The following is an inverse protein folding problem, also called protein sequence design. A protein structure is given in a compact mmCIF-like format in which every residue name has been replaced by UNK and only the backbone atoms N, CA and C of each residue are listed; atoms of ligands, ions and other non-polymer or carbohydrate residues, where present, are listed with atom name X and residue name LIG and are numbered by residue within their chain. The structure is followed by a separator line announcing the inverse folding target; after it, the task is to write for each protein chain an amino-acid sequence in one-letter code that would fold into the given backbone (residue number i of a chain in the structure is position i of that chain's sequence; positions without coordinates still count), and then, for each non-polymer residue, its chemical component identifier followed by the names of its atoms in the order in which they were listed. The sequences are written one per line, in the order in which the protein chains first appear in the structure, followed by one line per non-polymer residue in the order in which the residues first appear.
data_IF_639321912174
#
_entry.id   IF_639321912174
#
_cell.length_a   1.000
_cell.length_b   1.000
_cell.length_c   1.000
_cell.angle_alpha   90.00
_cell.angle_beta   90.00
_cell.angle_gamma   90.00
#
_symmetry.space_group_name_H-M   'P 1'
#
loop_
_entity.id
_entity.type
_entity.pdbx_description
1 polymer ?
#
# COMPACT_ATOMS: atom_id res chain seq x y z
N UNK A 1 -8.33 -8.68 9.99
CA UNK A 1 -7.88 -7.73 9.91
C UNK A 1 -7.45 -6.92 8.79
N UNK A 2 -7.22 -5.92 8.29
CA UNK A 2 -6.75 -5.13 7.55
C UNK A 2 -6.05 -4.27 7.37
N UNK A 3 -5.05 -4.00 6.50
CA UNK A 3 -3.95 -3.21 6.19
C UNK A 3 -4.71 -2.86 4.59
N UNK A 4 -4.82 -1.49 4.65
CA UNK A 4 -4.24 -0.39 3.66
C UNK A 4 -2.84 0.07 3.18
N UNK A 5 -3.19 0.12 1.94
CA UNK A 5 -1.78 0.92 1.79
C UNK A 5 -2.52 2.02 0.43
N UNK A 6 -2.17 3.09 0.61
CA UNK A 6 -2.31 4.44 -0.38
C UNK A 6 -1.11 5.32 -0.65
N UNK A 7 -1.50 6.09 -1.81
CA UNK A 7 -0.23 7.29 -1.80
C UNK A 7 -0.97 8.05 -2.67
N UNK A 8 -0.70 9.76 -2.02
CA UNK A 8 -1.52 10.66 -2.57
C UNK A 8 0.03 11.66 -3.53
N UNK A 9 -1.07 12.37 -4.19
CA UNK A 9 0.09 13.60 -4.40
C UNK A 9 -0.79 14.94 -3.67
N UNK A 10 0.06 14.85 -2.70
CA UNK A 10 -0.23 16.78 -1.94
C UNK A 10 0.43 17.90 -2.02
N UNK A 11 -0.16 18.29 -3.24
CA UNK A 11 0.50 20.28 -3.22
C UNK A 11 0.89 20.78 -2.40
N UNK A 12 2.03 21.17 -3.15
CA UNK A 12 2.76 22.15 -1.67
C UNK A 12 3.30 23.30 -2.80
N UNK A 13 3.56 24.32 -1.92
CA UNK A 13 3.91 25.88 -2.54
C UNK A 13 5.38 26.14 -1.92
N UNK A 14 5.82 27.47 -2.79
CA UNK A 14 7.78 28.03 -2.40
C UNK A 14 8.14 27.30 -3.02
N UNK A 15 9.30 27.74 -3.79
CA UNK A 15 10.13 27.01 -4.93
C UNK A 15 11.44 26.07 -3.76
N UNK A 16 12.00 26.64 -2.99
CA UNK A 16 12.62 25.77 -2.00
C UNK A 16 11.93 24.58 -1.17
N UNK A 17 10.83 23.78 -1.46
CA UNK A 17 10.14 22.67 -0.73
C UNK A 17 11.11 21.76 -0.84
N UNK A 18 12.26 21.27 -0.35
CA UNK A 18 12.90 19.62 0.05
C UNK A 18 11.86 18.61 -0.71
N UNK A 19 12.21 18.27 -1.60
CA UNK A 19 11.95 17.06 -2.18
C UNK A 19 10.59 17.20 -2.89
N UNK A 20 10.05 18.17 -3.47
CA UNK A 20 8.77 18.64 -4.05
C UNK A 20 9.46 18.45 -5.34
N UNK A 21 8.55 17.71 -5.65
CA UNK A 21 8.31 17.59 -7.75
C UNK A 21 7.26 17.87 -8.18
N UNK A 22 7.39 17.77 -9.84
CA UNK A 22 5.67 18.04 -10.37
C UNK A 22 5.45 16.08 -10.66
N UNK A 23 4.65 15.96 -9.90
CA UNK A 23 3.94 14.68 -10.02
C UNK A 23 2.35 14.47 -11.15
N UNK A 24 1.68 13.71 -11.63
CA UNK A 24 0.43 13.74 -12.25
C UNK A 24 -0.66 13.50 -11.09
N UNK A 25 -1.69 14.74 -11.33
CA UNK A 25 -2.50 14.38 -10.29
C UNK A 25 -3.81 14.85 -11.75
N UNK A 26 -5.49 14.40 -11.16
CA UNK A 26 -6.60 14.57 -12.06
C UNK A 26 -6.97 15.79 -11.36
N UNK A 27 -7.29 17.18 -12.04
CA UNK A 27 -8.46 18.37 -11.57
C UNK A 27 -9.47 18.45 -12.51
N UNK A 28 -10.58 18.29 -11.77
CA UNK A 28 -11.73 17.97 -12.93
C UNK A 28 -11.64 16.96 -13.88
N UNK A 29 -10.92 16.05 -14.12
CA UNK A 29 -11.15 14.98 -14.92
C UNK A 29 -9.91 15.26 -16.02
N UNK A 30 -9.41 16.36 -15.81
CA UNK A 30 -7.61 16.49 -16.57
C UNK A 30 -6.33 16.44 -15.94
N UNK A 31 -6.15 15.05 -16.46
CA UNK A 31 -4.76 14.95 -16.07
C UNK A 31 -3.42 16.12 -16.25
N UNK A 32 -3.22 16.50 -15.04
CA UNK A 32 -2.38 18.07 -14.97
C UNK A 32 -0.90 17.24 -14.13
N UNK A 33 -0.26 18.50 -14.06
CA UNK A 33 1.22 17.84 -13.04
C UNK A 33 1.10 19.02 -12.17
N UNK A 34 1.23 18.53 -10.84
CA UNK A 34 1.41 19.64 -10.06
C UNK A 34 2.35 19.40 -9.08
N UNK A 35 2.82 20.10 -8.31
CA UNK A 35 4.16 20.87 -7.76
C UNK A 35 3.77 19.90 -6.08
N UNK A 36 4.14 18.84 -5.31
CA UNK A 36 3.76 18.20 -4.91
C UNK A 36 4.56 17.26 -3.66
N UNK A 37 4.13 16.60 -2.83
CA UNK A 37 5.09 15.16 -2.32
C UNK A 37 3.89 14.29 -2.14
N UNK A 38 4.76 13.32 -2.41
CA UNK A 38 3.82 11.74 -2.73
C UNK A 38 4.22 10.80 -0.94
N UNK A 39 3.26 10.96 -0.07
CA UNK A 39 3.37 10.34 0.78
C UNK A 39 3.09 8.96 0.62
N UNK A 40 3.16 7.93 1.38
CA UNK A 40 2.88 6.66 1.06
C UNK A 40 2.64 6.40 2.33
N UNK A 41 1.23 5.87 2.97
CA UNK A 41 1.28 5.48 4.31
C UNK A 41 0.46 4.29 4.27
N UNK A 42 0.66 3.75 4.89
CA UNK A 42 0.00 2.32 5.65
C UNK A 42 -1.32 2.65 6.64
N UNK A 43 -2.35 1.72 6.41
CA UNK A 43 -2.89 2.15 8.11
C UNK A 43 -3.56 0.27 8.29
N UNK A 44 -3.46 0.18 9.57
CA UNK A 44 -4.21 -0.72 10.14
C UNK A 44 -5.43 -0.81 10.63
N UNK A 45 -6.75 -1.85 10.16
CA UNK A 45 -7.92 -1.30 11.09
C UNK A 45 -8.58 -3.18 11.33
N UNK A 46 -9.26 -2.97 12.21
CA UNK A 46 -9.98 -4.15 12.98
C UNK A 46 -11.71 -3.67 12.92
N UNK A 47 -12.59 -4.70 12.96
CA UNK A 47 -14.05 -4.07 13.05
C UNK A 47 -14.02 -3.70 14.09
N UNK A 48 -13.09 -3.60 15.33
CA UNK A 48 -13.66 -3.10 17.11
C UNK A 48 -12.83 -1.81 17.17
N UNK A 49 -12.06 -1.44 16.11
CA UNK A 49 -11.20 -0.28 16.76
C UNK A 49 -11.36 0.61 15.60
N UNK A 50 -10.99 2.19 15.91
CA UNK A 50 -10.89 3.07 14.50
C UNK A 50 -9.59 2.79 14.07
N UNK A 51 -9.41 3.10 12.78
CA UNK A 51 -7.85 2.63 11.72
C UNK A 51 -6.86 3.79 12.54
N UNK A 52 -5.81 2.85 12.70
CA UNK A 52 -4.13 3.84 13.02
C UNK A 52 -3.57 3.36 12.13
N UNK A 53 -2.97 4.67 12.32
CA UNK A 53 -1.73 4.74 10.89
C UNK A 53 -0.34 3.69 11.34
N UNK A 54 0.00 2.63 10.44
CA UNK A 54 0.68 1.67 10.75
C UNK A 54 2.29 2.39 10.07
N UNK A 55 2.37 3.22 9.47
CA UNK A 55 3.54 3.72 8.42
C UNK A 55 3.14 5.09 7.93
N UNK A 56 3.91 5.71 7.59
CA UNK A 56 4.22 7.03 6.34
C UNK A 56 5.97 6.95 6.15
N UNK A 57 5.49 7.23 4.75
CA UNK A 57 6.39 8.19 4.02
C UNK A 57 6.57 8.87 2.71
N UNK A 58 7.38 10.08 3.68
CA UNK A 58 6.98 11.16 2.31
C UNK A 58 8.66 11.19 1.20
N UNK A 59 7.75 10.85 0.24
CA UNK A 59 8.34 10.91 -1.12
C UNK A 59 8.16 12.20 -2.14
N UNK A 60 9.08 12.37 -3.25
CA UNK A 60 9.06 12.75 -3.97
C UNK A 60 7.87 13.03 -4.78
N UNK A 61 7.03 13.92 -4.91
CA UNK A 61 6.02 14.00 -5.76
C UNK A 61 5.83 13.54 -6.79
N UNK A 62 7.05 13.03 -7.78
CA UNK A 62 6.98 12.49 -9.26
C UNK A 62 7.05 10.70 -8.71
N UNK A 63 7.05 10.23 -7.37
CA UNK A 63 6.99 9.22 -7.02
C UNK A 63 5.71 8.74 -7.42
N UNK A 64 6.01 6.94 -8.27
CA UNK A 64 4.75 6.26 -8.29
C UNK A 64 4.59 5.52 -7.46
N UNK A 65 3.01 5.36 -6.98
CA UNK A 65 2.48 4.36 -5.58
C UNK A 65 3.51 3.32 -5.35
N UNK A 66 3.82 2.27 -6.75
CA UNK A 66 4.12 1.02 -5.91
C UNK A 66 5.82 1.13 -5.80
N UNK A 67 6.02 2.84 -5.66
CA UNK A 67 7.90 2.77 -5.32
C UNK A 67 7.90 2.95 -2.97
N UNK A 68 8.33 1.55 -2.81
CA UNK A 68 8.38 1.80 -1.84
C UNK A 68 7.67 0.88 -1.18
N UNK A 69 5.85 0.34 -1.85
CA UNK A 69 5.19 0.13 -1.29
C UNK A 69 5.37 -1.45 -1.06
N UNK A 70 6.24 -2.35 -1.25
CA UNK A 70 6.45 -3.74 -0.74
C UNK A 70 7.38 -3.74 0.63
N UNK A 71 8.04 -2.84 0.86
CA UNK A 71 8.53 -2.35 2.14
C UNK A 71 7.90 -2.07 2.78
N UNK A 72 7.23 -0.98 3.12
CA UNK A 72 5.93 -0.60 4.03
C UNK A 72 4.86 -1.67 4.05
N UNK A 73 4.57 -2.29 3.40
CA UNK A 73 3.51 -3.20 3.22
C UNK A 73 4.11 -4.72 4.30
N UNK A 74 5.31 -4.57 3.98
CA UNK A 74 6.08 -5.78 4.90
C UNK A 74 6.45 -5.52 6.61
N UNK A 75 6.58 -4.07 6.58
CA UNK A 75 6.61 -3.36 8.00
C UNK A 75 5.50 -3.53 8.39
N UNK A 76 3.99 -2.91 7.87
CA UNK A 76 3.04 -2.95 8.50
C UNK A 76 2.25 -4.17 8.65
N UNK A 77 2.40 -5.43 8.09
CA UNK A 77 2.52 -6.58 8.81
C UNK A 77 3.06 -6.93 10.04
N UNK A 78 4.68 -6.72 10.19
CA UNK A 78 5.37 -7.28 11.28
C UNK A 78 4.86 -6.00 12.07
N UNK A 79 4.15 -4.82 11.99
CA UNK A 79 3.62 -3.89 13.79
C UNK A 79 2.27 -4.67 13.34
N UNK A 80 1.46 -5.03 12.67
CA UNK A 80 0.35 -5.79 13.05
C UNK A 80 0.50 -7.20 13.92
N UNK A 81 1.08 -7.64 13.94
CA UNK A 81 2.19 -9.10 14.17
C UNK A 81 2.58 -9.07 15.48
N UNK A 82 3.09 -7.89 15.94
CA UNK A 82 3.54 -7.17 17.05
C UNK A 82 2.78 -6.77 17.77
N UNK A 83 2.00 -6.21 17.36
CA UNK A 83 0.35 -5.80 18.05
C UNK A 83 -0.58 -6.41 17.99
N UNK A 84 -0.40 -8.05 18.18
CA UNK A 84 -1.24 -8.93 18.79
C UNK A 84 -2.08 -9.41 17.65
N UNK A 85 -1.46 -9.17 16.22
CA UNK A 85 -2.58 -9.52 15.23
C UNK A 85 -1.83 -11.32 14.96
N UNK A 86 -3.08 -12.37 15.46
CA UNK A 86 -3.19 -13.33 15.62
C UNK A 86 -4.01 -14.24 14.12
N UNK A 87 -4.92 -13.54 13.52
CA UNK A 87 -5.52 -14.37 12.39
C UNK A 87 -5.19 -13.79 10.89
N UNK A 88 -6.17 -14.06 9.82
CA UNK A 88 -5.65 -13.60 8.58
C UNK A 88 -5.70 -11.36 8.66
N UNK A 89 -4.67 -11.68 7.92
CA UNK A 89 -4.63 -9.93 7.25
C UNK A 89 -4.41 -9.99 5.93
N UNK A 90 -5.75 -9.14 5.73
CA UNK A 90 -6.11 -8.41 4.27
C UNK A 90 -5.46 -7.28 3.66
N UNK A 91 -4.44 -7.33 2.56
CA UNK A 91 -3.91 -6.08 2.23
C UNK A 91 -4.51 -5.51 1.23
N UNK A 92 -5.15 -4.48 1.28
CA UNK A 92 -5.76 -4.06 -0.11
C UNK A 92 -5.08 -2.54 -0.27
N UNK A 93 -5.37 -1.94 -1.35
CA UNK A 93 -5.07 -0.92 -1.91
C UNK A 93 -5.43 -0.39 -3.41
N UNK A 94 -5.10 0.48 -3.72
CA UNK A 94 -6.12 0.67 -5.03
C UNK A 94 -5.06 -0.28 -6.48
N UNK A 95 -5.70 0.21 -7.64
CA UNK A 95 -5.01 -1.35 -8.82
C UNK A 95 -3.69 -0.98 -9.03
N UNK A 96 -3.05 0.34 -8.44
CA UNK A 96 -1.86 0.88 -8.65
C UNK A 96 -0.56 0.23 -7.69
N UNK A 97 -1.68 -0.48 -6.67
CA UNK A 97 -0.90 -1.63 -5.79
C UNK A 97 -0.66 -3.18 -6.35
N UNK A 98 -0.88 -3.76 -7.59
CA UNK A 98 -0.80 -4.29 -8.33
C UNK A 98 0.70 -5.16 -8.62
N UNK A 99 1.81 -4.25 -8.40
CA UNK A 99 3.11 -4.36 -9.06
C UNK A 99 3.29 -5.71 -8.33
N UNK A 100 4.01 -6.53 -9.05
CA UNK A 100 4.93 -8.13 -8.35
C UNK A 100 5.56 -8.08 -6.82
N UNK A 101 6.24 -6.80 -6.77
CA UNK A 101 6.90 -6.68 -5.67
C UNK A 101 5.54 -6.36 -4.41
N UNK A 102 4.95 -5.86 -4.33
CA UNK A 102 4.05 -5.48 -3.97
C UNK A 102 3.33 -6.75 -2.87
N UNK A 103 2.33 -7.72 -4.12
CA UNK A 103 2.11 -8.97 -4.12
C UNK A 103 3.11 -10.30 -3.17
N UNK A 104 4.04 -10.22 -3.66
CA UNK A 104 5.01 -10.88 -3.12
C UNK A 104 5.60 -10.69 -1.40
N UNK A 105 5.01 -9.35 -1.44
CA UNK A 105 5.81 -8.94 0.23
C UNK A 105 4.27 -9.39 0.68
N UNK A 106 3.41 -9.41 0.44
CA UNK A 106 2.32 -9.72 1.21
C UNK A 106 2.21 -11.24 1.35
N UNK A 107 2.49 -12.03 0.14
CA UNK A 107 2.09 -13.46 0.36
C UNK A 107 3.51 -14.24 1.37
N UNK A 108 5.41 -13.17 0.77
CA UNK A 108 6.11 -14.12 1.95
C UNK A 108 5.94 -13.50 3.20
N UNK A 109 4.82 -12.38 3.73
CA UNK A 109 4.69 -12.40 4.59
C UNK A 109 3.19 -12.96 5.65
N UNK A 110 2.85 -13.99 4.91
CA UNK A 110 1.42 -14.93 5.40
C UNK A 110 0.41 -13.81 5.29
N UNK A 111 0.63 -12.74 4.58
CA UNK A 111 -0.96 -12.00 3.98
C UNK A 111 -1.35 -12.08 2.69
N UNK A 112 -2.63 -12.16 3.26
CA UNK A 112 -3.26 -11.94 1.78
C UNK A 112 -3.88 -10.40 1.01
N UNK A 113 -4.12 -10.92 -0.42
CA UNK A 113 -4.27 -9.66 -1.05
C UNK A 113 -4.94 -9.95 -2.73
N UNK A 114 -5.63 -8.98 -2.89
CA UNK A 114 -6.87 -8.87 -3.73
C UNK A 114 -6.36 -9.52 -4.47
N UNK A 115 -5.12 -8.81 -5.25
CA UNK A 115 -4.49 -8.56 -6.13
C UNK A 115 -3.68 -9.98 -6.53
N UNK A 116 -3.38 -11.03 -5.62
CA UNK A 116 -2.41 -12.60 -5.45
C UNK A 116 -3.53 -13.21 -6.73
N UNK A 117 -4.44 -13.11 -7.49
CA UNK A 117 -5.31 -13.94 -8.07
C UNK A 117 -5.41 -13.38 -9.22
N UNK A 118 -5.00 -12.83 -9.57
CA UNK A 118 -4.67 -11.95 -11.28
C UNK A 118 -2.90 -13.29 -11.76
N UNK A 119 -3.55 -14.22 -12.57
CA UNK A 119 -2.32 -15.47 -13.21
C UNK A 119 -1.42 -14.82 -13.91
N UNK A 120 -0.30 -14.75 -13.10
CA UNK A 120 1.04 -14.86 -13.53
C UNK A 120 1.55 -16.55 -13.11
N UNK A 121 0.91 -17.19 -13.74
CA UNK A 121 0.90 -18.72 -13.23
C UNK A 121 2.33 -19.42 -13.18
N UNK A 122 2.63 -20.61 -12.55
CA UNK A 122 2.13 -20.76 -11.44
C UNK A 122 3.24 -21.85 -10.53
N UNK A 123 3.16 -21.85 -9.08
CA UNK A 123 3.81 -22.24 -8.57
C UNK A 123 3.00 -22.44 -7.27
N UNK A 124 2.75 -24.13 -7.15
CA UNK A 124 2.55 -24.75 -5.84
C UNK A 124 1.83 -23.91 -4.76
N UNK A 125 0.48 -23.85 -4.04
CA UNK A 125 0.47 -23.79 -2.76
C UNK A 125 -0.67 -24.23 -2.63
N UNK A 126 -0.43 -25.02 -1.36
CA UNK A 126 -1.12 -26.15 -0.67
C UNK A 126 -2.75 -25.72 -1.16
N UNK A 127 -3.43 -26.85 -1.08
CA UNK A 127 -4.72 -26.80 -1.41
C UNK A 127 -5.35 -26.12 0.07
N UNK A 128 -6.56 -24.94 -0.54
CA UNK A 128 -7.70 -24.85 0.32
C UNK A 128 -8.93 -25.53 0.33
N UNK A 129 -8.70 -25.76 1.58
CA UNK A 129 -10.01 -27.16 2.02
C UNK A 129 -10.86 -25.89 2.73
N UNK A 130 -12.45 -25.37 2.55
CA UNK A 130 -12.84 -25.04 2.64
C UNK A 130 -13.91 -26.27 3.80
N UNK A 131 -13.26 -26.15 4.95
CA UNK A 131 -14.64 -27.06 6.26
C UNK A 131 -15.61 -26.55 6.29
N UNK A 132 -16.81 -26.96 5.67
CA UNK A 132 -18.28 -26.69 6.02
C UNK A 132 -19.15 -25.67 5.75
#
# INVERSE_FOLDING_TARGET
MFIDIDSLLRPVYGHAKAGASYGHTKIAGKQVLRKGLSPLATTISTPGAAPVIAGMQLRAGKTGSGKGAGRMVAQAISTARAAGASGQILVRGDSAYRPRKVVRSCLGAGAQSPYSDTRINPISVGGFKTSD
#
